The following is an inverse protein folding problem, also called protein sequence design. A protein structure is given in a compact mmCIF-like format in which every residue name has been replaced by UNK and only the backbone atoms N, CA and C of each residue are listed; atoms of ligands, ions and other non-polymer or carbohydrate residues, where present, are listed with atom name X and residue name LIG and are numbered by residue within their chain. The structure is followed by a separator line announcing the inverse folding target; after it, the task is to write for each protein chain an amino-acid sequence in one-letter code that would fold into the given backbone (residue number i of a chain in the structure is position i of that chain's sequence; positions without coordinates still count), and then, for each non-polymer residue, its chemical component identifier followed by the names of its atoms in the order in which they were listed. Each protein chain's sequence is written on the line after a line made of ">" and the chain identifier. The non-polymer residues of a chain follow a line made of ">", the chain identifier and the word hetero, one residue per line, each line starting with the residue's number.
data_IF_172939596662
#
_entry.id   IF_172939596662
#
_cell.length_a   1.000
_cell.length_b   1.000
_cell.length_c   1.000
_cell.angle_alpha   90.00
_cell.angle_beta   90.00
_cell.angle_gamma   90.00
#
_symmetry.space_group_name_H-M   'P 1'
#
loop_
_entity.id
_entity.type
_entity.pdbx_description
1 polymer ?
#
# COMPACT_ATOMS: atom_id res chain seq x y z
N UNK A 1 7.03 -11.39 9.23
CA UNK A 1 7.43 -12.17 7.38
C UNK A 1 8.63 -11.46 6.63
N UNK A 2 8.55 -10.00 6.79
CA UNK A 2 9.51 -9.22 6.19
C UNK A 2 10.84 -9.38 6.63
N UNK A 3 11.01 -9.38 8.12
CA UNK A 3 12.24 -9.59 8.76
C UNK A 3 12.68 -11.05 9.11
N UNK A 4 12.05 -12.02 9.07
CA UNK A 4 11.89 -13.49 9.54
C UNK A 4 12.21 -13.61 11.18
N UNK A 5 12.40 -12.28 12.32
CA UNK A 5 11.85 -12.20 13.36
C UNK A 5 10.50 -11.76 13.97
N UNK A 6 10.29 -12.87 15.04
CA UNK A 6 9.03 -12.10 16.03
C UNK A 6 9.19 -11.29 16.87
N UNK A 7 8.11 -10.42 16.43
CA UNK A 7 7.95 -9.43 17.70
C UNK A 7 6.79 -9.29 18.61
N UNK A 8 6.59 -8.58 19.33
CA UNK A 8 5.39 -8.22 20.09
C UNK A 8 4.27 -7.58 19.41
N UNK A 9 2.70 -7.63 19.38
CA UNK A 9 1.89 -6.65 18.78
C UNK A 9 1.90 -5.12 19.26
N UNK A 10 1.88 -5.09 17.48
CA UNK A 10 1.98 -3.39 17.35
C UNK A 10 3.26 -2.77 16.76
N UNK A 11 3.74 -3.35 16.69
CA UNK A 11 5.60 -3.51 16.74
C UNK A 11 5.49 -3.45 15.16
N UNK A 12 6.58 -2.63 14.74
CA UNK A 12 6.78 -2.63 13.55
C UNK A 12 8.69 -2.78 13.08
N UNK A 13 8.95 -4.33 12.75
CA UNK A 13 10.29 -4.45 12.16
C UNK A 13 11.47 -4.24 13.83
N UNK A 14 10.74 -4.55 15.06
CA UNK A 14 11.74 -4.13 16.13
C UNK A 14 11.88 -5.84 16.52
N UNK A 15 13.03 -5.81 17.26
CA UNK A 15 12.47 -7.49 18.14
C UNK A 15 12.26 -7.43 19.70
N UNK A 16 12.06 -8.24 20.18
CA UNK A 16 11.31 -8.13 21.30
C UNK A 16 11.63 -7.29 22.88
N UNK A 17 12.90 -6.84 22.49
CA UNK A 17 12.96 -5.36 23.57
C UNK A 17 12.98 -4.46 22.57
N UNK A 18 12.42 -4.49 21.85
CA UNK A 18 12.69 -2.74 20.30
C UNK A 18 13.71 -2.78 19.36
N UNK A 19 14.71 -3.79 19.68
CA UNK A 19 15.69 -2.81 18.58
C UNK A 19 15.47 -3.69 17.42
N UNK A 20 16.09 -2.37 16.55
CA UNK A 20 15.71 -2.53 15.01
C UNK A 20 15.83 -3.64 14.21
N UNK A 21 15.56 -4.53 13.26
CA UNK A 21 15.92 -5.45 12.58
C UNK A 21 15.56 -5.39 11.23
N UNK A 22 16.02 -5.11 10.73
CA UNK A 22 16.55 -4.81 9.04
C UNK A 22 15.39 -6.08 8.52
N UNK A 23 14.40 -5.01 7.71
CA UNK A 23 13.67 -5.82 6.72
C UNK A 23 13.95 -6.68 5.12
N UNK A 24 13.72 -7.45 4.32
CA UNK A 24 14.13 -8.04 3.24
C UNK A 24 14.46 -7.12 2.18
N UNK A 25 13.97 -5.88 2.39
CA UNK A 25 13.75 -4.76 1.60
C UNK A 25 15.11 -3.83 1.27
N UNK A 26 14.84 -3.82 3.08
CA UNK A 26 16.59 -2.84 2.82
C UNK A 26 17.60 -3.73 2.50
N UNK A 27 17.54 -5.01 2.97
CA UNK A 27 18.95 -6.14 2.54
C UNK A 27 19.45 -5.65 0.76
N UNK A 28 18.10 -5.80 0.12
CA UNK A 28 18.07 -5.86 -1.35
C UNK A 28 18.03 -4.51 -1.62
N UNK A 29 18.00 -3.30 -1.01
CA UNK A 29 18.48 -1.81 -1.32
C UNK A 29 20.10 -1.65 -1.26
N UNK A 30 20.44 -2.56 0.08
CA UNK A 30 22.16 -2.27 -0.12
C UNK A 30 22.84 -2.57 -0.93
N UNK A 31 22.16 -4.07 -1.91
CA UNK A 31 22.44 -4.85 -3.00
C UNK A 31 22.24 -3.67 -4.31
N UNK A 32 21.69 -2.14 -4.26
CA UNK A 32 21.31 -1.65 -5.18
C UNK A 32 20.06 -1.89 -6.39
N UNK A 33 19.12 -2.78 -5.42
CA UNK A 33 17.89 -3.12 -5.92
C UNK A 33 16.73 -1.77 -5.51
N UNK A 34 15.90 -1.62 -6.74
CA UNK A 34 14.97 -0.38 -6.55
C UNK A 34 13.75 -0.76 -5.24
N UNK A 35 13.44 -0.16 -4.78
CA UNK A 35 12.46 -0.75 -3.70
C UNK A 35 10.94 -0.20 -3.74
N UNK A 36 9.82 -0.90 -4.33
CA UNK A 36 8.62 0.05 -4.13
C UNK A 36 7.80 -0.62 -3.01
N UNK A 37 6.90 0.07 -2.63
CA UNK A 37 5.57 -0.51 -1.83
C UNK A 37 4.34 0.25 -2.07
N UNK A 38 3.56 -0.49 -2.28
CA UNK A 38 2.15 0.17 -2.48
C UNK A 38 1.03 -0.86 -2.02
N UNK A 39 -0.04 0.00 -1.61
CA UNK A 39 -0.84 -0.49 -0.77
C UNK A 39 -2.21 0.08 -1.04
N UNK A 40 -3.78 -0.63 -1.26
CA UNK A 40 -5.15 0.26 -1.32
C UNK A 40 -5.34 0.89 -0.05
N UNK A 41 -4.80 0.65 1.05
CA UNK A 41 -5.06 1.41 2.74
C UNK A 41 -3.77 2.22 2.58
N UNK A 42 -4.07 3.03 4.07
CA UNK A 42 -2.86 4.08 3.97
C UNK A 42 -1.57 3.96 4.21
N UNK A 43 -0.19 4.77 3.64
CA UNK A 43 1.02 4.36 3.01
C UNK A 43 2.01 3.97 4.43
N UNK A 44 1.44 4.32 5.48
CA UNK A 44 2.06 3.86 6.51
C UNK A 44 1.69 2.72 7.79
N UNK A 45 0.24 2.38 7.27
CA UNK A 45 -0.58 0.89 7.90
C UNK A 45 0.48 -0.10 8.25
N UNK A 46 0.18 -1.15 8.76
CA UNK A 46 0.98 -1.97 9.36
C UNK A 46 1.70 -2.65 8.37
N UNK A 47 0.69 -3.46 7.00
CA UNK A 47 1.96 -4.10 6.07
C UNK A 47 2.48 -3.49 4.99
N UNK A 48 2.51 -1.97 4.74
CA UNK A 48 3.51 -0.97 4.19
C UNK A 48 4.37 -0.77 5.33
N UNK A 49 4.51 -0.36 6.49
CA UNK A 49 5.33 -0.13 7.68
C UNK A 49 6.37 -1.33 7.62
N UNK A 50 5.92 -2.57 7.66
CA UNK A 50 6.80 -3.19 7.44
C UNK A 50 7.11 -3.75 6.57
N UNK A 51 7.30 -3.58 5.18
CA UNK A 51 7.87 -3.69 4.42
C UNK A 51 9.64 -2.47 4.51
N UNK A 52 9.27 -1.74 5.20
CA UNK A 52 10.53 -0.93 4.91
C UNK A 52 11.13 -0.47 6.48
N UNK A 53 9.86 0.15 7.19
CA UNK A 53 10.38 1.12 8.57
C UNK A 53 10.53 0.55 9.87
N UNK A 54 11.13 1.17 10.86
CA UNK A 54 11.20 0.74 11.96
C UNK A 54 10.23 1.61 13.08
N UNK A 55 9.65 0.72 13.88
CA UNK A 55 8.75 1.47 15.00
C UNK A 55 8.31 0.36 16.04
N UNK A 56 8.39 0.90 17.75
CA UNK A 56 8.08 0.48 18.57
C UNK A 56 6.75 0.13 18.51
N UNK A 57 5.91 1.32 18.00
CA UNK A 57 4.15 1.42 17.96
C UNK A 57 3.56 1.38 16.27
N UNK A 58 3.09 0.44 15.31
CA UNK A 58 2.37 0.65 14.46
C UNK A 58 1.37 1.97 14.47
N UNK A 59 0.97 2.37 15.60
CA UNK A 59 0.12 3.77 15.48
C UNK A 59 0.98 4.91 15.09
N UNK A 60 2.13 4.99 15.12
CA UNK A 60 2.97 5.68 14.54
C UNK A 60 3.23 6.18 13.10
N UNK A 61 2.19 6.55 12.62
CA UNK A 61 2.11 6.75 11.36
C UNK A 61 2.48 7.89 10.76
N UNK A 62 3.09 8.94 11.26
CA UNK A 62 3.84 10.02 10.42
C UNK A 62 5.27 9.69 10.37
N UNK A 63 5.61 9.06 11.59
CA UNK A 63 7.08 8.46 11.93
C UNK A 63 7.33 7.27 10.83
N UNK A 64 6.71 6.77 10.75
CA UNK A 64 6.39 5.75 9.99
C UNK A 64 6.34 5.90 8.12
N UNK A 65 6.13 6.93 7.82
CA UNK A 65 5.40 7.70 6.47
C UNK A 65 7.18 8.35 6.14
N UNK A 66 7.83 8.83 7.31
CA UNK A 66 9.01 9.52 7.56
C UNK A 66 10.31 8.60 7.15
N UNK A 67 9.88 7.52 7.56
CA UNK A 67 10.96 6.03 7.39
C UNK A 67 11.06 5.27 5.81
N UNK A 68 9.55 5.71 5.77
CA UNK A 68 9.13 4.98 4.07
C UNK A 68 10.10 6.25 3.17
N UNK A 69 9.76 7.39 3.49
CA UNK A 69 10.13 8.88 2.91
C UNK A 69 11.66 9.24 2.47
N UNK A 70 12.09 8.38 3.33
CA UNK A 70 13.82 9.08 4.23
C UNK A 70 13.66 9.86 4.28
N UNK A 71 13.19 10.29 5.09
CA UNK A 71 12.88 11.77 6.27
C UNK A 71 13.51 11.20 7.81
N UNK A 72 13.51 12.07 8.93
CA UNK A 72 13.88 11.96 9.71
C UNK A 72 12.87 11.43 10.27
N UNK A 73 13.18 10.44 11.53
CA UNK A 73 12.34 9.88 12.30
C UNK A 73 12.40 9.61 13.47
N UNK A 74 11.50 9.63 14.72
CA UNK A 74 11.96 9.08 15.81
C UNK A 74 12.98 8.05 15.68
N UNK A 75 12.64 7.08 15.13
CA UNK A 75 13.50 5.80 15.12
C UNK A 75 14.87 6.08 14.13
N UNK A 76 14.63 6.87 13.76
CA UNK A 76 16.09 6.97 12.45
C UNK A 76 16.39 8.94 13.13
N UNK A 77 16.52 9.28 13.79
CA UNK A 77 17.24 10.45 14.15
C UNK A 77 18.46 10.77 13.99
N UNK A 78 19.16 10.38 13.31
CA UNK A 78 20.88 10.48 13.20
C UNK A 78 21.18 9.89 12.25
N UNK A 79 20.33 8.99 11.91
CA UNK A 79 20.53 8.30 10.01
C UNK A 79 19.47 7.93 9.96
N UNK A 80 18.52 8.69 9.25
CA UNK A 80 17.56 8.36 8.04
C UNK A 80 17.85 7.57 7.33
N UNK A 81 16.70 6.72 6.87
CA UNK A 81 16.89 5.86 6.28
C UNK A 81 16.53 6.32 4.57
N UNK A 82 17.00 5.66 3.72
CA UNK A 82 17.69 6.31 2.48
C UNK A 82 15.99 6.80 1.62
N UNK A 83 15.00 5.53 2.40
CA UNK A 83 13.16 5.98 1.57
C UNK A 83 13.57 4.98 0.59
N UNK A 84 12.26 4.63 0.42
CA UNK A 84 11.56 3.79 -0.77
C UNK A 84 11.52 4.64 -2.52
N UNK A 85 11.57 3.86 -3.38
CA UNK A 85 11.78 4.57 -4.34
C UNK A 85 10.47 4.69 -5.06
N UNK A 86 9.18 3.95 -5.11
CA UNK A 86 8.12 3.91 -5.03
C UNK A 86 7.18 3.70 -3.96
N UNK A 87 6.25 4.70 -3.65
CA UNK A 87 5.66 4.59 -2.94
C UNK A 87 4.08 5.24 -3.13
N UNK A 88 2.99 4.15 -3.05
CA UNK A 88 2.03 4.51 -3.89
C UNK A 88 1.17 3.95 -2.41
N UNK A 89 -0.07 4.78 -2.26
CA UNK A 89 -1.17 4.14 -1.03
C UNK A 89 -2.08 5.33 -0.75
N UNK A 90 -3.32 5.09 0.16
CA UNK A 90 -3.97 5.87 0.40
C UNK A 90 -3.99 6.72 1.46
N UNK A 91 -4.42 7.34 2.11
CA UNK A 91 -4.90 7.91 3.43
C UNK A 91 -5.05 9.71 3.18
N UNK A 92 -5.35 9.92 1.70
CA UNK A 92 -5.48 11.39 1.54
C UNK A 92 -7.09 11.51 1.98
N UNK A 93 -6.77 13.12 2.66
CA UNK A 93 -8.57 13.72 3.44
C UNK A 93 -8.58 12.73 4.90
N UNK A 94 -7.45 12.11 5.41
CA UNK A 94 -7.43 11.30 6.72
C UNK A 94 -6.91 12.88 7.91
N UNK A 95 -8.26 12.91 8.10
CA UNK A 95 -7.71 14.90 8.69
C UNK A 95 -7.32 14.29 10.06
N UNK A 96 -6.43 14.63 11.03
CA UNK A 96 -6.16 14.39 12.73
C UNK A 96 -5.70 15.07 13.33
N UNK A 97 -6.52 15.86 14.43
CA UNK A 97 -5.77 17.28 15.45
C UNK A 97 -5.50 17.23 16.49
N UNK A 98 -5.46 15.94 16.48
CA UNK A 98 -4.39 15.23 18.03
C UNK A 98 -3.48 13.64 17.48
N UNK A 99 -2.52 13.76 18.18
CA UNK A 99 -2.03 12.53 18.37
C UNK A 99 -2.36 10.89 18.27
N UNK A 100 -3.33 11.03 18.55
CA UNK A 100 -4.38 10.02 18.48
C UNK A 100 -2.91 8.09 18.94
N UNK A 101 -1.72 8.62 19.72
CA UNK A 101 -1.06 7.63 19.82
C UNK A 101 0.36 7.57 18.98
N UNK A 102 0.12 8.43 17.97
CA UNK A 102 1.53 8.46 17.73
C UNK A 102 2.80 9.55 18.48
N UNK A 103 3.99 9.25 17.70
CA UNK A 103 5.04 9.95 18.79
C UNK A 103 5.03 11.30 18.78
N UNK A 104 6.13 12.07 19.73
CA UNK A 104 6.32 13.19 19.89
C UNK A 104 6.61 13.82 18.29
N UNK A 105 6.58 13.53 17.32
CA UNK A 105 6.98 14.34 16.11
C UNK A 105 5.66 14.43 15.37
N UNK A 106 4.17 13.59 15.52
CA UNK A 106 3.28 14.06 15.18
C UNK A 106 3.08 15.71 15.05
N UNK A 107 2.20 16.21 13.66
CA UNK A 107 1.89 17.45 13.08
C UNK A 107 0.30 17.19 12.86
N UNK A 108 -0.43 18.39 13.66
CA UNK A 108 -1.86 18.03 13.19
C UNK A 108 -1.96 18.46 11.82
N UNK A 109 -2.84 17.97 11.50
CA UNK A 109 -2.97 17.67 9.77
C UNK A 109 -3.90 16.38 9.32
N UNK A 110 -2.60 16.18 8.14
CA UNK A 110 -3.03 14.76 8.11
C UNK A 110 -2.86 13.79 9.27
N UNK A 111 -3.43 12.37 9.24
CA UNK A 111 -2.99 11.23 10.10
C UNK A 111 -1.90 11.00 9.57
N UNK A 112 -1.61 9.96 8.77
CA UNK A 112 -0.33 9.74 7.93
C UNK A 112 0.94 10.25 7.77
N UNK A 113 0.32 11.70 7.07
CA UNK A 113 1.98 12.43 6.03
C UNK A 113 1.67 13.92 6.38
N UNK A 114 2.77 14.49 7.36
CA UNK A 114 2.31 16.10 7.57
C UNK A 114 2.94 16.76 6.54
N UNK A 115 2.16 17.91 6.45
CA UNK A 115 2.28 19.16 5.57
C UNK A 115 3.54 19.45 4.84
N UNK A 116 4.71 19.87 5.78
CA UNK A 116 5.94 19.80 5.80
C UNK A 116 6.71 18.84 5.26
N UNK A 117 6.24 17.44 5.54
CA UNK A 117 6.95 16.05 4.92
C UNK A 117 6.72 16.27 3.17
N UNK A 118 5.12 16.37 3.36
CA UNK A 118 4.70 16.60 2.00
C UNK A 118 5.58 16.87 0.96
N UNK A 119 5.77 18.75 1.86
CA UNK A 119 6.49 19.87 0.98
C UNK A 119 7.64 19.64 0.40
N UNK A 120 8.35 18.61 1.57
CA UNK A 120 10.30 18.42 1.73
C UNK A 120 10.23 17.37 0.76
N UNK A 121 9.56 16.39 0.19
CA UNK A 121 9.58 15.33 -0.61
C UNK A 121 9.70 15.61 -2.05
N UNK A 122 8.90 16.48 -2.42
CA UNK A 122 8.36 17.08 -3.67
C UNK A 122 9.81 17.64 -4.70
N UNK A 123 9.93 17.03 -5.63
CA UNK A 123 10.70 17.86 -6.71
C UNK A 123 10.78 19.13 -6.80
N UNK A 124 9.55 19.70 -7.14
CA UNK A 124 8.91 21.10 -7.01
C UNK A 124 9.44 21.99 -6.04
N UNK A 125 9.87 21.31 -5.09
CA UNK A 125 10.65 21.91 -4.23
C UNK A 125 12.37 21.47 -3.70
N UNK A 126 12.50 21.29 -4.53
CA UNK A 126 14.08 20.72 -4.17
C UNK A 126 14.22 19.04 -3.44
N UNK A 127 13.23 18.36 -3.45
CA UNK A 127 13.12 16.71 -2.68
C UNK A 127 13.60 15.94 -4.41
N UNK A 128 12.85 14.91 -3.91
CA UNK A 128 13.97 13.68 -4.27
C UNK A 128 12.24 12.86 -5.14
N UNK A 129 11.12 13.02 -5.04
CA UNK A 129 9.83 12.57 -5.40
C UNK A 129 9.09 13.14 -6.43
N UNK A 130 8.78 12.67 -7.70
CA UNK A 130 7.58 12.89 -8.28
C UNK A 130 6.14 12.87 -7.65
N UNK A 131 5.75 13.42 -7.24
CA UNK A 131 4.48 13.65 -6.39
C UNK A 131 2.87 13.63 -7.35
N UNK A 132 1.98 12.45 -7.10
CA UNK A 132 0.92 12.47 -7.84
C UNK A 132 -0.22 12.66 -6.54
N UNK A 133 -1.22 13.69 -6.22
CA UNK A 133 -2.12 13.44 -5.50
C UNK A 133 -3.81 13.01 -5.97
N UNK A 134 -4.58 12.74 -5.14
CA UNK A 134 -5.77 13.25 -5.34
C UNK A 134 -6.20 14.87 -5.48
N UNK A 135 -6.43 14.73 -6.82
CA UNK A 135 -7.12 16.27 -7.66
C UNK A 135 -8.43 16.31 -7.82
N UNK A 136 -9.41 17.85 -7.10
CA UNK A 136 -10.87 17.45 -7.74
C UNK A 136 -10.94 17.43 -9.44
N UNK A 137 -11.62 16.70 -9.62
CA UNK A 137 -12.51 16.65 -11.03
C UNK A 137 -11.65 15.67 -12.21
N UNK A 138 -9.83 15.67 -11.61
CA UNK A 138 -9.52 14.80 -12.84
C UNK A 138 -8.81 13.30 -12.07
N UNK A 139 -8.94 12.78 -13.12
CA UNK A 139 -8.92 10.79 -13.23
C UNK A 139 -7.50 11.00 -12.41
N UNK A 140 -7.70 10.14 -11.43
CA UNK A 140 -6.60 10.05 -10.16
C UNK A 140 -5.77 9.00 -10.94
N UNK A 141 -5.74 7.78 -11.91
CA UNK A 141 -5.21 7.11 -13.07
C UNK A 141 -4.20 8.03 -13.64
N UNK A 142 -4.30 8.97 -14.19
CA UNK A 142 -4.15 9.64 -15.61
C UNK A 142 -2.78 10.80 -14.53
N UNK A 143 -3.47 10.94 -13.50
CA UNK A 143 -2.45 12.01 -12.49
C UNK A 143 -1.22 11.16 -12.45
N UNK A 144 -1.56 10.07 -11.88
CA UNK A 144 -0.70 9.07 -11.24
C UNK A 144 0.15 8.36 -12.45
N UNK A 145 -0.06 8.12 -13.94
CA UNK A 145 0.61 7.78 -14.91
C UNK A 145 1.44 8.88 -15.56
N UNK A 146 0.72 10.21 -15.54
CA UNK A 146 1.78 11.33 -15.63
C UNK A 146 3.01 11.72 -14.78
N UNK A 147 2.50 11.12 -13.45
CA UNK A 147 3.84 11.38 -12.58
C UNK A 147 4.83 10.10 -12.53
N UNK A 148 4.31 8.88 -12.56
CA UNK A 148 5.44 7.76 -13.01
C UNK A 148 5.67 8.14 -14.30
N UNK A 149 5.68 8.49 -15.02
CA UNK A 149 5.97 8.60 -16.66
C UNK A 149 7.37 9.65 -16.47
N UNK A 150 7.05 10.93 -15.46
CA UNK A 150 8.28 12.20 -15.16
C UNK A 150 9.10 11.27 -14.35
N UNK A 151 8.62 10.75 -13.55
CA UNK A 151 9.69 9.94 -12.52
C UNK A 151 10.88 9.20 -12.95
N UNK A 152 10.03 8.44 -14.15
CA UNK A 152 10.94 7.00 -15.19
C UNK A 152 12.32 7.76 -15.93
N UNK A 153 11.64 8.96 -17.05
CA UNK A 153 12.29 10.01 -17.51
C UNK A 153 13.51 10.72 -16.76
N UNK A 154 13.69 11.39 -15.70
CA UNK A 154 14.57 11.76 -14.91
C UNK A 154 14.95 10.88 -13.98
N UNK A 155 14.68 9.93 -13.32
CA UNK A 155 15.43 9.11 -12.57
C UNK A 155 15.05 9.50 -11.36
N UNK A 156 14.12 10.01 -10.90
CA UNK A 156 13.53 10.45 -9.87
C UNK A 156 12.33 9.51 -9.10
N UNK A 157 12.34 9.23 -7.90
CA UNK A 157 11.36 8.33 -7.06
C UNK A 157 10.05 8.87 -7.27
N UNK A 158 8.89 8.32 -7.12
CA UNK A 158 7.72 8.26 -7.28
C UNK A 158 6.52 8.08 -6.00
N UNK A 159 5.97 8.91 -5.54
CA UNK A 159 5.28 9.25 -4.70
C UNK A 159 3.74 9.31 -5.00
N UNK A 160 2.69 8.52 -4.36
CA UNK A 160 1.24 8.62 -4.96
C UNK A 160 0.33 8.66 -3.66
N UNK A 161 -0.36 9.81 -3.39
CA UNK A 161 -1.27 9.48 -2.36
C UNK A 161 -2.42 9.79 -2.34
N UNK A 162 -3.31 8.92 -2.62
CA UNK A 162 -4.54 8.84 -2.87
C UNK A 162 -6.00 8.50 -1.82
N UNK A 163 -7.06 7.90 -2.15
CA UNK A 163 -7.78 7.98 -1.03
C UNK A 163 -9.54 8.02 -1.25
N UNK A 164 -10.32 7.29 -0.35
CA UNK A 164 -11.58 7.90 -0.27
C UNK A 164 -12.07 7.91 1.24
N UNK A 165 -13.33 8.34 1.55
CA UNK A 165 -13.59 8.22 2.90
C UNK A 165 -13.46 6.92 3.92
N UNK A 166 -12.66 7.41 5.00
CA UNK A 166 -11.78 6.66 5.46
C UNK A 166 -10.13 5.74 5.53
N UNK A 167 -9.64 6.25 4.11
CA UNK A 167 -8.10 6.27 3.94
C UNK A 167 -8.41 5.40 3.81
N UNK A 168 -8.67 4.69 2.44
CA UNK A 168 -8.20 3.58 1.44
C UNK A 168 -8.46 3.83 0.60
N UNK A 169 -7.90 3.14 -0.71
CA UNK A 169 -8.86 3.08 -2.17
C UNK A 169 -10.18 2.82 -2.19
N UNK A 170 -10.76 3.62 -3.23
CA UNK A 170 -12.07 3.03 -3.64
C UNK A 170 -12.14 0.96 -4.35
N UNK A 171 -12.93 0.52 -3.82
CA UNK A 171 -12.94 -0.93 -4.09
C UNK A 171 -14.20 -1.18 -4.60
N UNK A 172 -14.76 -2.30 -5.49
CA UNK A 172 -16.18 -2.62 -5.84
C UNK A 172 -16.34 -3.95 -4.56
N UNK A 173 -17.68 -4.06 -4.60
CA UNK A 173 -18.05 -5.35 -4.06
C UNK A 173 -18.15 -6.46 -4.87
N UNK A 174 -18.81 -7.45 -4.60
CA UNK A 174 -19.19 -8.98 -5.17
C UNK A 174 -19.50 -9.25 -6.59
N UNK A 175 -20.50 -8.06 -6.46
CA UNK A 175 -21.12 -7.94 -7.69
C UNK A 175 -20.29 -6.49 -8.73
N UNK A 176 -19.32 -6.62 -8.52
CA UNK A 176 -18.81 -5.65 -9.23
C UNK A 176 -19.03 -4.06 -9.30
N UNK A 177 -20.28 -3.54 -8.37
CA UNK A 177 -20.16 -2.08 -8.15
C UNK A 177 -19.56 -1.88 -7.00
N UNK A 178 -19.64 -0.40 -7.13
CA UNK A 178 -19.11 0.52 -6.03
C UNK A 178 -19.83 0.94 -4.76
N UNK A 179 -21.08 0.26 -4.47
CA UNK A 179 -22.30 0.56 -3.49
C UNK A 179 -22.47 -0.81 -2.85
N UNK A 180 -21.55 -1.03 -2.04
CA UNK A 180 -21.51 -1.23 -0.58
C UNK A 180 -22.94 -1.17 0.20
N UNK A 181 -23.43 -2.10 1.27
CA UNK A 181 -24.38 -1.80 2.21
C UNK A 181 -23.60 -0.99 3.14
N UNK A 182 -22.47 -0.95 3.77
CA UNK A 182 -21.27 -0.13 4.26
C UNK A 182 -20.60 1.13 3.74
N UNK A 183 -20.63 0.99 2.37
CA UNK A 183 -19.76 2.54 2.25
C UNK A 183 -20.84 2.61 0.30
N UNK A 184 -20.38 3.77 0.30
CA UNK A 184 -20.93 4.60 -0.97
C UNK A 184 -19.52 5.67 -1.42
N UNK A 185 -19.23 5.17 -2.71
CA UNK A 185 -17.99 5.48 -2.96
C UNK A 185 -18.97 6.79 -4.19
N UNK A 186 -18.74 8.10 -4.05
CA UNK A 186 -19.10 9.36 -5.18
C UNK A 186 -18.51 9.20 -5.96
N UNK A 187 -18.88 9.76 -7.18
CA UNK A 187 -18.50 9.89 -8.46
C UNK A 187 -17.01 10.28 -8.72
N UNK A 188 -16.81 11.30 -7.75
CA UNK A 188 -15.47 12.04 -7.80
C UNK A 188 -14.73 10.97 -6.87
N UNK A 189 -14.63 10.28 -5.74
CA UNK A 189 -14.20 9.11 -5.20
C UNK A 189 -13.50 8.17 -6.06
N UNK A 190 -14.53 7.71 -7.09
CA UNK A 190 -14.27 7.00 -8.06
C UNK A 190 -13.40 6.95 -9.33
N UNK A 191 -13.73 8.79 -9.76
CA UNK A 191 -12.83 8.85 -10.93
C UNK A 191 -11.37 9.74 -10.42
N UNK A 192 -11.13 10.13 -8.90
CA UNK A 192 -10.23 10.84 -8.48
C UNK A 192 -9.18 9.63 -8.12
N UNK A 193 -9.47 8.96 -8.00
CA UNK A 193 -8.75 7.26 -7.36
C UNK A 193 -8.04 7.24 -8.61
N UNK A 194 -7.01 6.34 -8.76
CA UNK A 194 -6.51 5.02 -9.22
C UNK A 194 -7.04 3.94 -8.72
N UNK A 195 -7.02 2.90 -9.70
CA UNK A 195 -7.06 1.80 -8.50
C UNK A 195 -5.75 1.04 -8.55
N UNK A 196 -5.51 -0.29 -7.77
CA UNK A 196 -4.44 -0.63 -7.21
C UNK A 196 -3.87 -1.46 -8.07
N UNK A 197 -4.45 -2.10 -9.44
CA UNK A 197 -3.96 -2.18 -10.19
C UNK A 197 -3.08 -1.35 -11.09
N UNK A 198 -3.97 -0.14 -11.11
CA UNK A 198 -2.98 0.75 -11.56
C UNK A 198 -1.82 1.84 -10.94
N UNK A 199 -1.78 1.38 -9.75
CA UNK A 199 -0.63 1.52 -9.04
C UNK A 199 0.22 0.79 -9.16
N UNK A 200 -0.17 -0.43 -9.41
CA UNK A 200 1.03 -1.73 -9.32
C UNK A 200 1.74 -1.57 -11.02
N UNK A 201 0.59 -0.75 -11.79
CA UNK A 201 1.66 -0.27 -13.12
C UNK A 201 2.44 0.59 -13.08
N UNK A 202 1.73 1.85 -12.42
CA UNK A 202 3.39 2.70 -12.26
C UNK A 202 4.09 2.45 -11.30
N UNK A 203 4.11 1.33 -10.42
CA UNK A 203 5.06 1.41 -9.74
C UNK A 203 6.15 0.27 -10.57
N UNK A 204 5.79 -1.11 -11.47
CA UNK A 204 6.54 -1.37 -12.00
C UNK A 204 7.09 -0.41 -13.38
N UNK A 205 6.53 0.36 -13.95
CA UNK A 205 7.21 1.29 -14.68
C UNK A 205 8.26 2.24 -14.39
N UNK A 206 8.13 2.33 -13.04
CA UNK A 206 9.51 3.35 -12.42
C UNK A 206 10.45 2.41 -12.36
N UNK A 207 10.00 1.26 -11.35
CA UNK A 207 10.73 0.58 -10.70
C UNK A 207 11.80 -0.38 -11.77
N UNK A 208 11.33 -0.70 -13.10
CA UNK A 208 11.84 -1.06 -14.08
C UNK A 208 13.00 -0.52 -14.86
N UNK A 209 13.35 0.53 -14.21
CA UNK A 209 14.41 1.36 -14.97
C UNK A 209 15.66 1.11 -14.38
N UNK A 210 15.30 0.20 -12.85
CA UNK A 210 16.58 -0.07 -12.12
C UNK A 210 17.37 -0.94 -12.68
N UNK A 211 18.39 -1.13 -13.47
CA UNK A 211 19.58 -2.30 -13.96
C UNK A 211 19.98 -3.37 -13.38
N UNK A 212 19.44 -3.67 -11.77
CA UNK A 212 20.13 -4.32 -11.06
C UNK A 212 18.54 -5.26 -10.37
N UNK A 213 17.64 -4.83 -10.80
CA UNK A 213 16.22 -5.13 -10.58
C UNK A 213 15.73 -4.53 -9.32
N UNK A 214 14.42 -5.17 -8.71
CA UNK A 214 13.68 -4.13 -7.81
C UNK A 214 13.02 -5.48 -7.02
N UNK A 215 12.41 -4.83 -5.78
CA UNK A 215 11.60 -5.80 -4.65
C UNK A 215 10.42 -4.59 -4.48
N UNK A 216 9.17 -5.47 -4.78
CA UNK A 216 8.00 -4.66 -4.86
C UNK A 216 7.24 -5.14 -3.86
N UNK A 217 6.13 -4.68 -2.85
CA UNK A 217 5.45 -5.13 -2.25
C UNK A 217 3.93 -4.73 -2.88
N UNK A 218 2.92 -5.40 -3.01
CA UNK A 218 1.58 -4.87 -3.44
C UNK A 218 0.76 -5.65 -2.37
N UNK A 219 -0.65 -4.66 -1.51
CA UNK A 219 -0.92 -4.94 -0.60
C UNK A 219 -2.59 -4.49 -1.46
N UNK A 220 -3.64 -5.87 -1.14
CA UNK A 220 -4.83 -5.53 -1.47
C UNK A 220 -5.47 -4.93 0.51
N UNK A 221 -4.81 -4.32 0.80
CA UNK A 221 -5.43 -4.13 1.95
C UNK A 221 -6.91 -4.06 2.83
N UNK A 222 -7.53 -4.10 1.76
CA UNK A 222 -9.33 -3.53 2.21
C UNK A 222 -9.72 -5.06 2.27
N UNK A 223 -9.03 -6.14 2.01
CA UNK A 223 -9.42 -7.52 2.36
C UNK A 223 -9.38 -7.76 4.01
N UNK A 224 -8.50 -7.33 4.38
CA UNK A 224 -8.24 -7.31 6.29
C UNK A 224 -9.08 -6.38 6.69
N UNK A 225 -10.04 -5.22 6.24
CA UNK A 225 -10.63 -4.48 6.57
C UNK A 225 -12.21 -5.03 6.39
N UNK A 226 -12.42 -5.56 5.31
CA UNK A 226 -13.71 -6.24 5.03
C UNK A 226 -13.74 -7.20 5.75
N UNK A 227 -12.85 -8.11 6.36
CA UNK A 227 -12.79 -9.83 6.36
C UNK A 227 -13.04 -8.88 8.55
N UNK A 228 -12.67 -7.78 8.96
CA UNK A 228 -12.52 -7.35 10.75
C UNK A 228 -13.82 -7.13 10.95
N UNK A 229 -14.28 -6.50 9.91
CA UNK A 229 -15.99 -5.92 9.97
C UNK A 229 -17.11 -7.38 9.69
N UNK A 230 -16.43 -8.30 9.47
CA UNK A 230 -17.48 -9.58 9.04
C UNK A 230 -18.23 -9.37 7.66
N UNK A 231 -18.06 -8.43 6.82
CA UNK A 231 -18.51 -8.35 5.78
C UNK A 231 -17.45 -8.72 4.32
N UNK A 232 -18.68 -10.23 4.08
CA UNK A 232 -18.26 -11.32 3.03
C UNK A 232 -18.07 -10.46 1.70
N UNK A 233 -19.18 -9.35 1.42
CA UNK A 233 -19.57 -8.59 -0.07
C UNK A 233 -18.64 -7.68 -0.41
N UNK A 234 -17.80 -7.28 0.31
CA UNK A 234 -16.60 -6.16 0.24
C UNK A 234 -15.24 -6.70 0.67
N UNK A 235 -15.30 -8.48 1.44
CA UNK A 235 -14.16 -8.96 1.32
C UNK A 235 -13.76 -9.49 -0.51
N UNK A 236 -15.05 -10.26 -1.07
CA UNK A 236 -14.38 -10.39 -2.17
C UNK A 236 -14.52 -8.98 -3.50
N UNK A 237 -14.72 -8.43 -3.38
CA UNK A 237 -14.63 -7.48 -4.25
C UNK A 237 -13.13 -7.04 -3.94
N UNK A 238 -12.79 -6.10 -2.85
CA UNK A 238 -11.64 -6.55 -2.78
C UNK A 238 -10.78 -7.00 -3.17
N UNK A 239 -10.56 -8.52 -2.82
CA UNK A 239 -9.71 -9.53 -3.23
C UNK A 239 -10.21 -9.53 -5.12
N UNK A 240 -11.21 -9.23 -5.33
CA UNK A 240 -10.79 -8.87 -6.98
C UNK A 240 -9.89 -7.96 -7.07
N UNK A 241 -10.10 -7.16 -6.19
CA UNK A 241 -8.69 -5.65 -6.64
C UNK A 241 -7.35 -5.75 -6.48
N UNK A 242 -7.13 -6.93 -5.69
CA UNK A 242 -6.13 -8.01 -5.36
C UNK A 242 -5.86 -9.02 -6.79
N UNK A 243 -6.54 -9.58 -7.18
CA UNK A 243 -6.44 -10.19 -8.67
C UNK A 243 -6.30 -9.33 -9.79
N UNK A 244 -6.97 -8.47 -9.44
CA UNK A 244 -6.27 -7.03 -10.75
C UNK A 244 -5.25 -6.53 -10.74
N UNK A 245 -4.24 -6.67 -9.68
CA UNK A 245 -2.95 -6.07 -9.28
C UNK A 245 -2.30 -7.12 -9.69
N UNK A 246 -2.75 -8.67 -9.12
CA UNK A 246 -1.40 -9.74 -9.72
C UNK A 246 -1.62 -9.97 -11.13
N UNK A 247 -2.48 -10.18 -12.08
CA UNK A 247 -3.01 -10.06 -13.20
C UNK A 247 -1.81 -8.86 -13.84
N UNK A 248 -1.77 -7.71 -13.20
CA UNK A 248 -1.13 -6.60 -13.86
C UNK A 248 0.77 -6.81 -13.67
N UNK A 249 0.67 -7.88 -12.86
CA UNK A 249 2.36 -8.29 -12.46
C UNK A 249 2.45 -9.15 -13.65
N UNK A 250 1.29 -10.37 -13.58
CA UNK A 250 2.09 -11.20 -14.29
C UNK A 250 1.95 -11.12 -16.46
N UNK A 251 1.25 -9.80 -16.23
CA UNK A 251 1.30 -9.49 -17.67
C UNK A 251 2.38 -8.48 -18.14
N UNK A 252 3.17 -8.02 -17.21
CA UNK A 252 4.18 -7.33 -16.64
C UNK A 252 5.48 -7.71 -17.30
N UNK A 253 5.57 -9.28 -16.43
CA UNK A 253 6.26 -10.48 -16.45
C UNK A 253 6.56 -11.43 -17.61
N UNK A 254 5.11 -11.67 -18.55
CA UNK A 254 4.88 -12.01 -19.47
C UNK A 254 5.39 -10.90 -20.34
N UNK A 255 5.25 -10.01 -20.65
CA UNK A 255 5.19 -9.11 -21.71
C UNK A 255 6.65 -8.78 -21.92
N UNK A 256 7.38 -9.20 -20.81
CA UNK A 256 8.94 -8.82 -20.39
C UNK A 256 9.54 -9.76 -20.71
N UNK A 257 9.10 -11.25 -20.84
CA UNK A 257 9.92 -12.06 -20.89
C UNK A 257 10.91 -12.66 -19.83
N UNK A 258 10.28 -12.13 -18.96
CA UNK A 258 11.17 -11.85 -17.50
C UNK A 258 10.81 -13.02 -16.09
N UNK A 259 10.36 -14.43 -16.78
CA UNK A 259 10.00 -15.52 -16.12
C UNK A 259 10.99 -15.90 -15.35
N UNK A 260 12.17 -16.03 -16.20
CA UNK A 260 13.24 -16.91 -15.46
C UNK A 260 14.28 -16.04 -14.49
N UNK A 261 13.95 -14.57 -14.24
CA UNK A 261 14.46 -14.07 -13.15
C UNK A 261 13.81 -13.03 -12.59
N UNK A 262 12.32 -13.68 -12.23
CA UNK A 262 11.28 -13.05 -11.62
C UNK A 262 10.52 -13.98 -10.53
N UNK A 263 10.53 -13.45 -9.06
CA UNK A 263 10.13 -14.43 -8.68
C UNK A 263 8.55 -13.66 -7.95
N UNK A 264 7.90 -14.51 -7.91
CA UNK A 264 5.97 -13.17 -7.44
C UNK A 264 5.48 -14.43 -6.36
N UNK A 265 5.19 -14.02 -4.90
CA UNK A 265 5.14 -14.35 -3.75
C UNK A 265 3.20 -13.99 -3.39
N UNK A 266 2.38 -14.55 -3.87
CA UNK A 266 1.22 -14.21 -3.20
C UNK A 266 1.17 -14.94 -1.95
N UNK A 267 0.90 -14.16 -1.08
CA UNK A 267 0.53 -14.70 0.47
C UNK A 267 -0.75 -13.97 1.66
N UNK A 268 -0.97 -14.44 2.82
CA UNK A 268 -1.80 -13.66 3.55
C UNK A 268 -0.74 -13.74 5.10
N UNK A 269 -0.70 -12.44 5.71
CA UNK A 269 -0.25 -12.07 6.99
C UNK A 269 -0.81 -13.37 8.10
N UNK A 270 -2.16 -13.10 7.74
CA UNK A 270 -2.82 -13.95 8.92
C UNK A 270 -4.28 -14.12 8.11
N UNK A 271 -4.88 -14.85 8.68
CA UNK A 271 -6.80 -15.39 8.47
C UNK A 271 -7.70 -14.44 9.23
N UNK A 272 -8.87 -14.87 8.75
CA UNK A 272 -9.75 -14.12 10.01
C UNK A 272 -10.88 -15.48 9.75
N UNK A 273 -11.66 -14.73 11.12
CA UNK A 273 -12.93 -15.61 11.28
C UNK A 273 -14.12 -15.09 10.83
N UNK A 274 -15.02 -15.32 9.47
CA UNK A 274 -16.10 -15.22 9.20
C UNK A 274 -17.21 -15.88 10.08
N UNK A 275 -17.87 -15.50 10.60
CA UNK A 275 -19.64 -15.46 11.39
C UNK A 275 -20.48 -15.67 10.07
N UNK A 276 -20.56 -16.76 9.88
CA UNK A 276 -21.83 -17.02 8.86
C UNK A 276 -23.25 -17.90 9.39
N UNK A 277 -24.25 -17.05 9.53
CA UNK A 277 -25.23 -17.41 10.05
C UNK A 277 -25.96 -18.65 9.02
N UNK A 278 -25.49 -18.86 7.98
CA UNK A 278 -26.11 -19.55 6.53
C UNK A 278 -24.95 -19.85 5.95
N UNK A 279 -24.29 -20.72 6.12
CA UNK A 279 -23.25 -21.31 5.36
C UNK A 279 -23.75 -21.70 4.45
N UNK A 280 -24.55 -22.45 4.82
CA UNK A 280 -25.05 -23.39 2.76
C UNK A 280 -25.59 -22.45 1.75
N UNK A 281 -26.09 -21.11 2.37
CA UNK A 281 -26.54 -19.94 1.08
C UNK A 281 -25.68 -19.99 0.39
N UNK A 282 -24.07 -20.08 0.75
CA UNK A 282 -22.70 -19.94 -0.24
C UNK A 282 -22.41 -20.98 -0.76
N UNK A 283 -22.71 -22.10 -0.45
CA UNK A 283 -22.58 -23.34 -1.40
C UNK A 283 -24.27 -23.06 -2.57
N UNK A 284 -23.26 -23.42 -3.67
CA UNK A 284 -24.14 -23.33 -4.88
C UNK A 284 -25.01 -24.61 -4.39
N UNK A 285 -26.58 -25.00 -5.49
CA UNK A 285 -27.28 -26.26 -5.05
C UNK A 285 -26.57 -27.55 -5.38
N UNK A 286 -26.05 -28.39 -4.77
CA UNK A 286 -25.40 -29.45 -4.58
C UNK A 286 -25.65 -30.09 -5.94
N UNK A 287 -25.20 -30.67 -6.69
CA UNK A 287 -25.15 -31.37 -8.16
C UNK A 287 -25.77 -33.00 -7.01
N UNK A 288 -26.76 -33.14 -7.40
CA UNK A 288 -27.24 -34.28 -6.90
C UNK A 288 -26.30 -35.52 -7.52
N UNK A 289 -26.15 -36.47 -6.83
CA UNK A 289 -25.25 -37.55 -7.35
C UNK A 289 -26.45 -38.33 -8.09
N UNK A 290 -26.23 -38.15 -9.09
CA UNK A 290 -26.87 -39.10 -10.34
C UNK A 290 -26.26 -40.52 -9.91
N UNK A 291 -27.89 -41.06 -9.47
CA UNK A 291 -28.39 -42.59 -9.01
C UNK A 291 -28.55 -42.88 -9.95
N UNK A 292 -27.55 -43.97 -10.95
CA UNK A 292 -27.58 -44.49 -12.21
C UNK A 292 -27.51 -45.75 -11.13
#
# INVERSE_FOLDING_TARGET
>A
MTSGIKTYNGAVNVDAYGQHVIPIARTLQQQGFGIGVVSSVSISHATPACAYANNVTRADYQDISRDLLGLRSISHRFNPLPGVDVLLGAGWGADASRDNGQGNNFQPGNRFLAEEDFARINVANGGNYVVAVRQPGRSGSAVLMDAAWQAHQHGDRLFGYFGAQGGHLPYKTADGKYDSLNRRYSDADILENPSLAQMTRAALGVLSANPNGFWLMIEAGDVDWAAHSNNIDDAIGATFSGDDAFRMVTDWVEINDAWEDTVVIVTADHGHYFVLDQPETLAGPSASPDRS
#
